data_IF_293568425080
#
_entry.id   IF_293568425080
#
_cell.length_a   1.000
_cell.length_b   1.000
_cell.length_c   1.000
_cell.angle_alpha   90.00
_cell.angle_beta   90.00
_cell.angle_gamma   90.00
#
_symmetry.space_group_name_H-M   'P 1'
#
loop_
_entity.id
_entity.type
_entity.pdbx_description
1 polymer ?
#
# COMPACT_ATOMS: atom_id res chain seq x y z
N UNK A 1 85.40 -13.32 -63.30
CA UNK A 1 83.73 -12.98 -63.66
C UNK A 1 82.95 -14.11 -63.14
N UNK A 2 82.56 -14.42 -62.06
CA UNK A 2 81.66 -15.55 -61.94
C UNK A 2 80.37 -15.39 -60.70
N UNK A 3 80.29 -14.04 -60.16
CA UNK A 3 79.94 -13.58 -59.07
C UNK A 3 78.56 -12.56 -59.36
N UNK A 4 78.17 -12.34 -60.51
CA UNK A 4 77.56 -11.19 -60.86
C UNK A 4 76.42 -11.65 -61.60
N UNK A 5 75.98 -13.10 -61.70
CA UNK A 5 74.79 -14.04 -62.35
C UNK A 5 73.91 -14.58 -61.07
N UNK A 6 74.28 -14.57 -59.87
CA UNK A 6 73.53 -15.23 -58.81
C UNK A 6 72.17 -14.64 -58.39
N UNK A 7 71.80 -13.02 -58.32
CA UNK A 7 71.68 -11.91 -57.63
C UNK A 7 69.84 -11.69 -58.18
N UNK A 8 69.55 -12.34 -59.33
CA UNK A 8 68.14 -12.01 -59.77
C UNK A 8 67.24 -13.02 -60.09
N UNK A 9 66.74 -13.98 -59.55
CA UNK A 9 66.14 -15.00 -59.53
C UNK A 9 65.25 -15.12 -58.02
N UNK A 10 65.18 -14.20 -56.98
CA UNK A 10 64.21 -14.63 -56.14
C UNK A 10 63.33 -13.20 -55.63
N UNK A 11 63.15 -12.24 -56.64
CA UNK A 11 62.26 -11.28 -56.47
C UNK A 11 60.61 -11.47 -56.81
N UNK A 12 60.42 -12.74 -57.30
CA UNK A 12 59.29 -12.75 -57.93
C UNK A 12 58.19 -13.68 -57.78
N UNK A 13 57.77 -13.76 -56.66
CA UNK A 13 56.65 -14.90 -55.78
C UNK A 13 55.78 -14.83 -54.48
N UNK A 14 55.64 -13.46 -54.20
CA UNK A 14 54.71 -13.35 -52.86
C UNK A 14 53.80 -12.14 -52.90
N UNK A 15 53.21 -11.96 -53.99
CA UNK A 15 52.45 -10.61 -53.83
C UNK A 15 51.17 -11.32 -54.45
N UNK A 16 49.98 -12.65 -53.89
CA UNK A 16 49.03 -12.80 -54.61
C UNK A 16 47.84 -13.66 -53.60
N UNK A 17 48.51 -13.67 -52.22
CA UNK A 17 47.53 -14.20 -51.23
C UNK A 17 46.38 -13.14 -50.14
N UNK A 18 46.61 -12.06 -50.52
CA UNK A 18 46.01 -10.55 -49.48
C UNK A 18 44.76 -10.49 -49.92
N UNK A 19 44.36 -10.43 -50.82
CA UNK A 19 43.41 -9.53 -51.56
C UNK A 19 42.08 -10.38 -51.11
N UNK A 20 41.88 -11.73 -51.23
CA UNK A 20 40.88 -12.70 -50.99
C UNK A 20 40.65 -12.82 -49.33
N UNK A 21 41.97 -12.59 -48.35
CA UNK A 21 40.80 -12.77 -47.06
C UNK A 21 40.66 -11.47 -46.59
N UNK A 22 41.02 -10.35 -46.94
CA UNK A 22 40.08 -8.81 -47.19
C UNK A 22 38.66 -8.83 -47.52
N UNK A 23 38.69 -9.23 -48.50
CA UNK A 23 36.81 -10.19 -49.25
C UNK A 23 36.02 -10.46 -48.12
N UNK A 24 37.08 -11.81 -47.92
CA UNK A 24 36.33 -12.73 -46.96
C UNK A 24 35.83 -12.21 -45.38
N UNK A 25 37.31 -11.37 -44.87
CA UNK A 25 36.72 -10.79 -43.72
C UNK A 25 35.47 -9.52 -43.81
N UNK A 26 35.44 -9.00 -44.82
CA UNK A 26 34.07 -7.96 -45.04
C UNK A 26 32.70 -8.94 -45.39
N UNK A 27 32.98 -9.58 -46.17
CA UNK A 27 31.65 -10.71 -46.00
C UNK A 27 31.21 -11.40 -44.75
N UNK A 28 32.12 -11.76 -43.44
CA UNK A 28 32.03 -12.16 -42.45
C UNK A 28 31.24 -10.87 -41.70
N UNK A 29 31.58 -9.80 -41.84
CA UNK A 29 31.75 -8.66 -41.07
C UNK A 29 29.96 -8.05 -41.23
N UNK A 30 29.54 -8.51 -42.73
CA UNK A 30 28.35 -8.09 -43.51
C UNK A 30 27.77 -8.78 -42.58
N UNK A 31 27.64 -10.54 -42.84
CA UNK A 31 27.06 -11.52 -42.35
C UNK A 31 26.63 -11.29 -40.71
N UNK A 32 27.67 -10.90 -40.34
CA UNK A 32 27.12 -10.72 -38.35
C UNK A 32 26.26 -9.65 -38.40
N UNK A 33 26.36 -8.38 -39.44
CA UNK A 33 25.57 -7.01 -39.49
C UNK A 33 24.75 -7.55 -39.55
N UNK A 34 24.12 -8.33 -40.77
CA UNK A 34 22.38 -8.47 -41.16
C UNK A 34 21.94 -9.72 -40.10
N UNK A 35 22.94 -10.60 -39.47
CA UNK A 35 22.27 -11.21 -38.32
C UNK A 35 21.68 -10.42 -37.01
N UNK A 36 22.50 -10.05 -36.69
CA UNK A 36 22.02 -8.88 -35.45
C UNK A 36 20.92 -7.77 -36.11
N UNK A 37 20.34 -7.29 -37.25
CA UNK A 37 19.55 -6.53 -37.69
C UNK A 37 18.10 -7.55 -37.39
N UNK A 38 18.12 -8.84 -37.88
CA UNK A 38 17.14 -9.76 -38.12
C UNK A 38 16.92 -10.28 -36.64
N UNK A 39 17.85 -10.49 -35.55
CA UNK A 39 17.47 -10.46 -34.20
C UNK A 39 16.44 -9.59 -33.47
N UNK A 40 16.87 -8.37 -33.65
CA UNK A 40 16.03 -7.12 -33.15
C UNK A 40 14.95 -7.14 -33.81
N UNK A 41 14.35 -7.10 -35.08
CA UNK A 41 13.14 -7.24 -35.27
C UNK A 41 11.84 -8.15 -34.79
N UNK A 42 12.38 -9.67 -34.44
CA UNK A 42 11.73 -10.34 -34.00
C UNK A 42 11.48 -10.20 -32.51
N UNK A 43 12.40 -9.47 -31.99
CA UNK A 43 12.07 -9.15 -30.66
C UNK A 43 11.56 -7.96 -29.92
N UNK A 44 11.37 -7.38 -31.38
CA UNK A 44 10.27 -6.17 -31.18
C UNK A 44 9.03 -6.58 -31.36
N UNK A 45 8.30 -7.08 -32.16
CA UNK A 45 7.49 -7.91 -32.82
C UNK A 45 6.87 -8.58 -31.57
N UNK A 46 7.47 -9.44 -30.84
CA UNK A 46 7.19 -10.09 -29.91
C UNK A 46 6.52 -9.25 -28.16
N UNK A 47 7.62 -7.81 -28.01
CA UNK A 47 7.39 -6.92 -27.08
C UNK A 47 5.89 -6.62 -27.17
N UNK A 48 5.90 -6.27 -28.55
CA UNK A 48 4.30 -5.58 -28.79
C UNK A 48 3.24 -6.15 -28.47
N UNK A 49 3.20 -7.65 -28.97
CA UNK A 49 2.50 -8.48 -29.05
C UNK A 49 1.89 -8.33 -27.21
N UNK A 50 3.27 -8.54 -26.41
CA UNK A 50 3.00 -8.94 -24.97
C UNK A 50 2.43 -7.41 -24.37
N UNK A 51 2.83 -6.24 -24.84
CA UNK A 51 1.95 -5.42 -24.74
C UNK A 51 0.57 -5.17 -24.64
N UNK A 52 0.14 -5.78 -25.97
CA UNK A 52 -1.51 -5.64 -26.26
C UNK A 52 -1.95 -6.73 -25.81
N UNK A 53 -1.66 -7.83 -25.21
CA UNK A 53 -2.49 -8.68 -24.31
C UNK A 53 -2.00 -8.20 -23.01
N UNK A 54 -1.55 -7.13 -22.41
CA UNK A 54 -1.82 -6.78 -21.00
C UNK A 54 -2.74 -5.76 -21.18
N UNK A 55 -2.71 -5.08 -22.40
CA UNK A 55 -4.01 -4.19 -22.64
C UNK A 55 -5.36 -5.07 -22.81
N UNK A 56 -5.33 -5.82 -23.59
CA UNK A 56 -6.24 -6.27 -23.22
C UNK A 56 -6.86 -7.32 -22.24
N UNK A 57 -6.19 -7.98 -21.53
CA UNK A 57 -5.71 -7.93 -19.95
C UNK A 57 -6.95 -7.08 -18.97
N UNK A 58 -5.88 -5.78 -19.10
CA UNK A 58 -6.22 -4.43 -18.56
C UNK A 58 -7.79 -3.91 -18.94
N UNK A 59 -8.26 -4.56 -19.99
CA UNK A 59 -10.01 -4.12 -20.38
C UNK A 59 -10.73 -5.09 -19.80
N UNK A 60 -10.23 -6.13 -19.89
CA UNK A 60 -11.17 -7.67 -19.13
C UNK A 60 -11.35 -7.17 -17.64
N UNK A 61 -10.36 -7.20 -17.05
CA UNK A 61 -10.21 -6.50 -15.77
C UNK A 61 -10.91 -5.34 -15.34
N UNK A 62 -11.04 -4.30 -15.87
CA UNK A 62 -12.21 -3.22 -15.82
C UNK A 62 -13.53 -3.90 -16.18
N UNK A 63 -13.85 -4.37 -17.06
CA UNK A 63 -14.86 -5.04 -17.42
C UNK A 63 -16.20 -5.96 -16.19
N UNK A 64 -14.93 -6.00 -15.52
CA UNK A 64 -15.30 -7.01 -14.12
C UNK A 64 -15.12 -5.92 -13.52
N UNK A 65 -14.86 -4.88 -13.23
CA UNK A 65 -14.87 -3.81 -11.68
C UNK A 65 -16.31 -3.02 -12.46
N UNK A 66 -16.13 -2.74 -13.76
CA UNK A 66 -17.73 -1.79 -14.25
C UNK A 66 -18.55 -3.17 -14.02
N UNK A 67 -19.00 -3.09 -12.90
CA UNK A 67 -20.20 -3.97 -12.28
C UNK A 67 -21.58 -3.09 -13.02
N UNK A 68 -22.16 -4.00 -13.75
CA UNK A 68 -23.78 -3.52 -13.94
C UNK A 68 -23.93 -2.40 -12.92
N UNK A 69 -24.45 -1.43 -13.39
CA UNK A 69 -24.69 -1.03 -11.81
C UNK A 69 -25.89 -0.87 -11.00
N UNK A 70 -25.92 -1.90 -10.24
CA UNK A 70 -27.26 -2.67 -9.20
C UNK A 70 -27.79 -1.00 -8.31
N UNK A 71 -28.91 -0.99 -9.00
CA UNK A 71 -29.39 -0.12 -8.22
C UNK A 71 -29.31 0.18 -6.65
N UNK A 72 -28.66 -0.86 -6.25
CA UNK A 72 -28.61 -0.60 -4.39
C UNK A 72 -27.25 -1.09 -4.55
N UNK A 73 -26.55 -0.83 -3.33
CA UNK A 73 -25.07 -1.30 -2.50
C UNK A 73 -25.02 -2.69 -2.24
N UNK A 74 -26.46 -3.59 -1.84
CA UNK A 74 -26.44 -4.91 -1.60
C UNK A 74 -26.30 -5.48 -2.69
N UNK A 75 -26.51 -5.06 -3.69
CA UNK A 75 -26.59 -6.02 -4.94
C UNK A 75 -24.98 -5.93 -6.11
N UNK A 76 -24.77 -4.75 -5.43
CA UNK A 76 -23.12 -4.44 -6.27
C UNK A 76 -22.41 -5.00 -5.18
N UNK A 77 -22.63 -5.31 -3.97
CA UNK A 77 -21.61 -6.63 -3.03
C UNK A 77 -22.25 -7.77 -3.36
N UNK A 78 -23.09 -8.33 -3.60
CA UNK A 78 -23.00 -9.75 -3.88
C UNK A 78 -22.42 -10.13 -5.19
N UNK A 79 -22.52 -9.18 -6.11
CA UNK A 79 -22.37 -8.88 -7.70
C UNK A 79 -20.60 -9.27 -7.65
N UNK A 80 -19.79 -8.11 -6.87
CA UNK A 80 -18.67 -8.21 -6.60
C UNK A 80 -18.26 -9.23 -5.80
N UNK A 81 -18.83 -10.05 -5.13
CA UNK A 81 -17.86 -10.99 -3.87
C UNK A 81 -18.09 -12.24 -5.30
N UNK A 82 -18.82 -12.25 -6.07
CA UNK A 82 -18.98 -13.79 -6.84
C UNK A 82 -18.36 -13.27 -8.24
N UNK A 83 -18.05 -12.21 -8.65
CA UNK A 83 -17.00 -11.92 -9.89
C UNK A 83 -15.41 -11.91 -9.65
N UNK A 84 -15.31 -11.74 -8.20
CA UNK A 84 -13.83 -11.81 -6.81
C UNK A 84 -13.45 -13.02 -7.49
N UNK A 85 -12.80 -14.07 -7.97
CA UNK A 85 -12.29 -15.23 -8.08
C UNK A 85 -12.10 -14.80 -9.53
N UNK A 86 -12.83 -14.48 -10.64
CA UNK A 86 -11.96 -14.01 -12.09
C UNK A 86 -11.55 -13.21 -11.78
N UNK A 87 -11.74 -11.79 -11.02
CA UNK A 87 -10.60 -10.83 -10.85
C UNK A 87 -9.47 -10.98 -10.31
N UNK A 88 -9.11 -12.03 -9.54
CA UNK A 88 -8.10 -12.61 -9.16
C UNK A 88 -7.55 -13.37 -10.01
N UNK A 89 -7.95 -13.92 -10.95
CA UNK A 89 -7.20 -14.71 -11.51
C UNK A 89 -7.00 -13.69 -13.09
N UNK A 90 -7.55 -12.37 -13.75
CA UNK A 90 -7.28 -12.00 -14.42
C UNK A 90 -5.82 -11.06 -13.39
N UNK A 91 -5.76 -10.53 -12.54
CA UNK A 91 -4.64 -9.77 -11.79
C UNK A 91 -3.58 -10.78 -11.93
N UNK A 92 -3.39 -12.02 -11.82
CA UNK A 92 -2.11 -13.19 -11.82
C UNK A 92 -1.72 -13.47 -13.16
N UNK A 93 -2.93 -13.21 -14.15
CA UNK A 93 -2.36 -13.58 -15.59
C UNK A 93 -1.37 -11.81 -15.97
N UNK A 94 -2.38 -10.86 -15.52
CA UNK A 94 -1.72 -9.43 -15.71
C UNK A 94 -0.28 -9.65 -15.20
N UNK A 95 -0.30 -9.85 -14.16
CA UNK A 95 1.31 -9.76 -12.96
C UNK A 95 2.24 -10.73 -13.94
N UNK A 96 1.88 -11.99 -14.48
CA UNK A 96 2.79 -12.88 -15.18
C UNK A 96 3.24 -12.11 -16.13
N UNK A 97 2.39 -11.78 -17.19
CA UNK A 97 2.35 -10.90 -18.78
C UNK A 97 3.32 -9.79 -18.04
N UNK A 98 2.94 -9.11 -17.21
CA UNK A 98 4.06 -7.80 -16.46
C UNK A 98 5.38 -8.43 -16.30
N UNK A 99 5.82 -9.56 -15.58
CA UNK A 99 7.10 -9.59 -15.45
C UNK A 99 7.70 -10.45 -16.66
N UNK A 100 6.76 -11.05 -17.59
CA UNK A 100 7.43 -11.58 -18.70
C UNK A 100 8.25 -10.11 -19.79
N UNK A 101 7.51 -8.98 -19.41
CA UNK A 101 7.71 -7.96 -20.31
C UNK A 101 9.07 -7.01 -19.68
N UNK A 102 8.97 -7.05 -18.27
CA UNK A 102 10.03 -6.88 -17.74
C UNK A 102 11.51 -7.87 -17.99
N UNK A 103 10.88 -8.83 -18.05
CA UNK A 103 12.12 -9.65 -17.82
C UNK A 103 12.64 -9.96 -19.69
N UNK A 104 12.26 -9.43 -20.42
CA UNK A 104 12.65 -8.69 -22.29
C UNK A 104 12.84 -7.06 -22.46
N UNK A 105 12.32 -6.56 -20.95
CA UNK A 105 13.20 -4.86 -21.50
C UNK A 105 14.36 -4.94 -20.16
N UNK A 106 14.65 -5.70 -19.51
CA UNK A 106 15.73 -5.51 -18.49
C UNK A 106 17.15 -5.62 -18.89
N UNK A 107 17.67 -6.44 -20.02
CA UNK A 107 18.32 -6.46 -20.95
C UNK A 107 18.66 -6.02 -21.78
N UNK A 108 17.71 -5.27 -22.44
CA UNK A 108 17.63 -4.01 -23.10
C UNK A 108 17.76 -3.10 -22.39
N UNK A 109 17.72 -2.65 -21.05
CA UNK A 109 17.91 -1.69 -20.45
C UNK A 109 19.23 -1.57 -19.39
N UNK A 110 19.71 -2.67 -19.67
CA UNK A 110 21.08 -2.85 -19.53
C UNK A 110 22.38 -2.46 -20.32
N UNK A 111 22.00 -2.84 -21.57
CA UNK A 111 22.79 -2.33 -22.49
C UNK A 111 22.53 -0.84 -22.85
N UNK A 112 21.66 -0.10 -22.59
CA UNK A 112 21.54 1.12 -22.73
C UNK A 112 22.30 2.19 -21.31
N UNK A 113 22.30 1.06 -20.11
CA UNK A 113 22.89 1.98 -18.98
C UNK A 113 24.79 1.74 -19.31
N UNK A 114 25.18 0.33 -19.86
CA UNK A 114 26.63 0.09 -20.05
C UNK A 114 27.10 1.15 -21.32
N UNK A 115 26.00 1.39 -22.17
CA UNK A 115 26.72 2.61 -23.02
C UNK A 115 27.61 3.50 -22.84
N UNK A 116 26.97 4.13 -21.73
CA UNK A 116 27.27 5.78 -20.87
C UNK A 116 28.16 5.50 -19.56
N UNK A 117 28.91 4.16 -19.61
CA UNK A 117 29.72 3.70 -18.99
C UNK A 117 31.47 3.95 -19.90
N UNK A 118 31.54 3.88 -20.92
CA UNK A 118 32.76 3.49 -21.73
C UNK A 118 33.83 4.28 -21.74
N UNK A 119 33.51 5.88 -20.93
CA UNK A 119 34.37 6.76 -20.68
C UNK A 119 34.96 7.10 -18.86
N UNK A 120 33.87 6.14 -18.02
CA UNK A 120 34.07 5.93 -16.91
C UNK A 120 34.84 5.00 -15.79
N UNK A 121 35.76 4.37 -16.80
CA UNK A 121 37.08 3.67 -16.33
C UNK A 121 37.95 4.02 -15.22
N UNK A 122 37.74 5.40 -14.63
CA UNK A 122 38.89 6.34 -13.91
C UNK A 122 38.29 6.49 -12.61
N UNK A 123 36.95 6.37 -12.36
CA UNK A 123 36.64 6.22 -11.06
C UNK A 123 35.59 4.80 -10.83
N UNK A 124 36.37 3.91 -10.66
CA UNK A 124 36.01 2.75 -9.78
C UNK A 124 37.02 3.25 -7.79
N UNK A 125 35.87 3.41 -7.02
CA UNK A 125 35.90 3.40 -5.77
C UNK A 125 34.86 3.85 -5.35
N UNK A 126 33.68 3.37 -4.74
CA UNK A 126 32.43 3.76 -4.09
C UNK A 126 31.58 3.07 -4.80
N UNK A 127 31.17 2.05 -4.86
CA UNK A 127 29.30 1.96 -4.33
C UNK A 127 29.07 0.40 -4.60
N UNK A 128 29.82 -0.83 -3.68
CA UNK A 128 28.87 -1.82 -3.31
C UNK A 128 27.54 -2.42 -2.94
N UNK A 129 26.68 -2.09 -4.53
CA UNK A 129 25.52 -2.58 -4.32
C UNK A 129 25.12 -4.21 -5.05
N UNK A 130 25.15 -4.96 -3.87
CA UNK A 130 25.01 -6.21 -3.68
C UNK A 130 23.33 -6.64 -4.32
N UNK A 131 23.84 -7.33 -5.46
CA UNK A 131 22.07 -7.62 -6.36
C UNK A 131 21.56 -8.79 -5.18
N UNK A 132 21.42 -9.30 -3.54
CA UNK A 132 20.73 -10.23 -3.65
C UNK A 132 19.50 -9.76 -2.63
N UNK A 133 18.94 -8.48 -2.82
CA UNK A 133 17.98 -7.99 -2.08
C UNK A 133 15.90 -8.13 -2.93
N UNK A 134 15.87 -8.74 -3.70
CA UNK A 134 15.09 -9.15 -4.46
C UNK A 134 14.54 -10.86 -4.18
N UNK A 135 14.89 -11.28 -3.32
CA UNK A 135 14.32 -12.55 -2.83
C UNK A 135 13.25 -12.52 -2.12
N UNK A 136 11.95 -12.19 -2.84
CA UNK A 136 10.63 -12.25 -2.24
C UNK A 136 10.59 -14.01 -1.84
N UNK A 137 10.64 -13.95 -0.78
CA UNK A 137 10.19 -15.86 -0.44
C UNK A 137 8.62 -15.70 -0.45
N UNK A 138 8.51 -15.97 -1.84
CA UNK A 138 7.26 -16.87 -1.67
C UNK A 138 6.68 -18.06 -1.16
N UNK A 139 6.58 -18.32 0.34
CA UNK A 139 5.93 -19.06 1.40
C UNK A 139 5.53 -18.56 2.80
N UNK A 140 4.64 -17.66 2.44
CA UNK A 140 3.91 -17.64 3.60
C UNK A 140 2.01 -17.88 3.03
N UNK A 141 1.61 -19.45 2.74
CA UNK A 141 0.69 -20.05 2.87
C UNK A 141 -0.18 -18.90 4.17
N UNK A 142 -1.10 -18.74 3.59
CA UNK A 142 -2.24 -18.34 4.80
C UNK A 142 -3.22 -19.73 4.89
N UNK A 143 -2.70 -20.28 6.15
CA UNK A 143 -3.18 -20.85 7.04
C UNK A 143 -4.46 -20.66 6.94
N UNK A 144 -5.28 -21.25 5.91
CA UNK A 144 -7.00 -20.94 6.40
C UNK A 144 -7.04 -21.51 7.86
N UNK A 145 -8.08 -20.57 8.66
CA UNK A 145 -8.64 -21.86 9.90
C UNK A 145 -9.62 -22.69 9.31
N UNK A 146 -9.02 -23.78 9.89
CA UNK A 146 -9.81 -25.76 9.56
C UNK A 146 -11.82 -24.97 9.87
N UNK A 147 -12.57 -25.10 9.11
CA UNK A 147 -13.62 -25.28 9.29
C UNK A 147 -13.90 -26.38 10.21
N UNK A 148 -14.23 -26.63 11.64
CA UNK A 148 -15.02 -27.86 12.16
C UNK A 148 -16.07 -27.80 11.46
N UNK A 149 -16.27 -29.13 11.12
CA UNK A 149 -17.46 -29.93 10.61
C UNK A 149 -18.74 -29.90 11.59
N UNK A 150 -19.39 -29.09 11.46
CA UNK A 150 -20.85 -28.79 12.23
C UNK A 150 -21.28 -30.02 11.64
N UNK A 151 -21.85 -31.19 12.22
CA UNK A 151 -22.98 -32.55 12.21
C UNK A 151 -24.30 -31.24 12.03
N UNK A 152 -25.04 -32.33 10.79
CA UNK A 152 -25.96 -31.70 10.85
C UNK A 152 -27.34 -32.43 11.39
N UNK A 153 -27.41 -32.57 12.23
CA UNK A 153 -28.37 -33.32 12.86
C UNK A 153 -29.32 -32.42 14.17
N UNK A 154 -28.89 -31.35 14.36
CA UNK A 154 -29.52 -30.54 15.44
C UNK A 154 -30.81 -29.23 14.71
N UNK A 155 -31.39 -29.93 13.69
CA UNK A 155 -32.93 -29.40 13.04
C UNK A 155 -34.00 -30.25 13.50
N UNK A 156 -34.58 -29.99 14.88
CA UNK A 156 -36.41 -30.12 15.29
C UNK A 156 -36.54 -29.45 16.07
N UNK A 157 -37.54 -28.86 16.11
CA UNK A 157 -38.25 -28.16 17.71
C UNK A 157 -38.40 -26.50 17.98
N UNK A 158 -38.73 -26.07 16.62
CA UNK A 158 -39.12 -24.81 17.09
C UNK A 158 -40.49 -24.35 16.55
N UNK A 159 -41.32 -25.16 16.86
CA UNK A 159 -43.09 -24.45 16.62
C UNK A 159 -43.63 -25.09 17.98
N UNK A 160 -43.80 -24.46 19.21
CA UNK A 160 -44.52 -24.78 19.69
C UNK A 160 -44.15 -23.61 21.08
N UNK A 161 -45.68 -23.03 21.09
CA UNK A 161 -45.73 -22.41 23.13
C UNK A 161 -45.29 -20.77 23.00
N UNK A 162 -46.21 -20.05 21.98
CA UNK A 162 -46.63 -19.21 23.03
C UNK A 162 -47.58 -19.82 23.88
N UNK A 163 -47.17 -19.17 25.61
CA UNK A 163 -48.06 -18.52 26.61
C UNK A 163 -47.54 -18.41 27.85
N UNK A 164 -47.13 -17.34 28.54
CA UNK A 164 -47.22 -17.18 30.15
C UNK A 164 -46.21 -17.99 30.75
N UNK A 165 -44.97 -17.24 31.68
CA UNK A 165 -45.26 -16.47 32.77
C UNK A 165 -43.76 -15.85 33.60
N UNK A 166 -44.21 -14.73 34.22
CA UNK A 166 -43.79 -14.23 35.35
C UNK A 166 -42.61 -14.68 35.85
N UNK A 167 -41.28 -14.01 36.25
CA UNK A 167 -40.51 -13.82 37.41
C UNK A 167 -39.16 -14.41 37.42
N UNK A 168 -38.10 -13.98 37.61
CA UNK A 168 -36.81 -14.09 38.03
C UNK A 168 -35.04 -14.10 37.41
N UNK A 169 -34.75 -13.39 37.26
CA UNK A 169 -33.10 -13.59 36.94
C UNK A 169 -32.38 -14.36 37.82
N UNK A 170 -31.65 -14.82 38.28
CA UNK A 170 -29.60 -14.13 37.67
C UNK A 170 -28.80 -14.58 37.12
N UNK A 171 -28.23 -13.81 36.73
CA UNK A 171 -26.77 -13.79 36.22
C UNK A 171 -25.84 -15.06 35.03
N UNK A 172 -26.20 -14.23 34.17
CA UNK A 172 -25.29 -15.24 33.26
C UNK A 172 -24.07 -14.14 32.62
N UNK A 173 -22.91 -15.25 32.97
CA UNK A 173 -21.21 -14.22 33.07
C UNK A 173 -20.71 -14.15 31.82
N UNK A 174 -21.28 -12.26 31.33
CA UNK A 174 -20.44 -12.10 29.44
C UNK A 174 -19.33 -12.32 29.78
N UNK A 175 -18.51 -12.98 29.39
CA UNK A 175 -17.23 -12.90 28.82
C UNK A 175 -17.39 -12.34 27.78
N UNK A 176 -16.68 -11.10 27.64
CA UNK A 176 -16.64 -10.23 26.57
C UNK A 176 -15.22 -10.44 26.13
N UNK A 177 -14.64 -11.35 24.95
CA UNK A 177 -13.60 -11.65 24.40
C UNK A 177 -13.13 -10.29 24.42
N UNK A 178 -11.78 -9.76 25.00
CA UNK A 178 -10.90 -8.79 24.95
C UNK A 178 -10.39 -9.19 23.65
N UNK A 179 -10.89 -8.67 22.40
CA UNK A 179 -10.14 -8.01 21.40
C UNK A 179 -9.32 -7.29 21.10
N UNK A 180 -7.91 -8.06 20.78
CA UNK A 180 -6.63 -6.89 20.99
C UNK A 180 -6.76 -5.99 19.66
N UNK A 181 -7.17 -5.14 19.92
CA UNK A 181 -6.97 -3.93 18.38
C UNK A 181 -5.52 -4.03 18.47
N UNK A 182 -4.96 -4.78 17.15
CA UNK A 182 -3.75 -4.92 16.72
C UNK A 182 -3.44 -3.51 16.58
N UNK A 183 -2.43 -2.77 17.02
CA UNK A 183 -2.02 -1.53 16.21
C UNK A 183 -1.61 -1.91 14.20
N UNK A 184 -2.17 -1.24 13.94
CA UNK A 184 -2.06 -1.06 12.53
C UNK A 184 -1.07 0.17 12.09
N UNK A 185 0.28 -0.15 12.38
CA UNK A 185 1.65 0.61 11.66
C UNK A 185 1.13 0.83 10.49
N UNK A 186 0.58 1.77 10.16
CA UNK A 186 0.41 2.41 8.34
C UNK A 186 2.59 2.01 8.26
N UNK A 187 2.61 1.42 7.15
CA UNK A 187 3.80 1.45 6.62
C UNK A 187 4.38 2.97 6.42
N UNK A 188 5.47 3.39 6.67
CA UNK A 188 6.10 4.73 6.45
C UNK A 188 6.28 5.11 5.02
N UNK A 189 5.26 6.11 4.48
CA UNK A 189 5.72 6.85 3.60
C UNK A 189 6.52 6.72 2.91
N UNK A 190 6.78 6.68 1.62
CA UNK A 190 8.37 6.46 0.87
C UNK A 190 8.53 7.90 0.98
N UNK A 191 9.96 7.78 1.71
CA UNK A 191 10.38 9.26 1.27
C UNK A 191 10.51 10.15 0.21
N UNK A 192 10.42 11.55 0.09
CA UNK A 192 9.70 11.88 -1.35
C UNK A 192 11.55 12.03 -1.66
N UNK A 193 11.32 10.85 -3.14
CA UNK A 193 13.00 11.55 -4.05
C UNK A 193 13.00 12.65 -4.17
N UNK A 194 13.76 13.42 -3.55
CA UNK A 194 14.59 14.50 -3.64
C UNK A 194 15.22 14.40 -5.31
N UNK A 195 14.25 14.82 -6.35
CA UNK A 195 14.34 15.38 -7.44
C UNK A 195 15.67 16.05 -7.23
N UNK A 196 16.95 15.51 -7.36
CA UNK A 196 18.44 16.39 -8.00
C UNK A 196 17.65 17.00 -9.75
N UNK A 197 17.71 18.21 -9.58
CA UNK A 197 17.35 18.89 -10.79
C UNK A 197 18.91 19.15 -11.55
N UNK A 198 18.84 17.87 -12.55
CA UNK A 198 19.69 17.96 -13.33
C UNK A 198 19.92 19.11 -14.38
N UNK A 199 19.96 20.37 -13.99
CA UNK A 199 20.57 21.63 -14.74
C UNK A 199 21.84 20.99 -15.04
N UNK A 200 21.90 20.56 -16.21
CA UNK A 200 22.99 20.53 -17.29
C UNK A 200 22.12 21.48 -18.48
N UNK A 201 21.90 22.54 -18.12
CA UNK A 201 21.86 23.45 -19.38
C UNK A 201 23.25 23.95 -19.84
N UNK A 202 23.32 23.31 -20.95
CA UNK A 202 24.59 23.68 -22.32
C UNK A 202 23.63 24.72 -23.20
N UNK A 203 23.63 25.88 -22.13
CA UNK A 203 23.82 27.30 -22.82
C UNK A 203 25.45 27.04 -23.43
N UNK A 204 24.59 27.03 -25.23
CA UNK A 204 25.45 26.99 -25.85
C UNK A 204 25.70 28.46 -25.64
N UNK A 205 26.01 29.10 -25.19
CA UNK A 205 26.00 31.12 -25.62
C UNK A 205 26.66 31.19 -27.19
N UNK A 206 25.81 31.34 -27.82
CA UNK A 206 26.50 32.30 -29.10
C UNK A 206 27.15 33.11 -29.19
N UNK A 207 27.28 33.85 -28.39
CA UNK A 207 28.43 35.07 -28.46
C UNK A 207 29.96 34.97 -28.38
N UNK A 208 30.38 33.68 -28.34
CA UNK A 208 31.70 32.99 -28.70
C UNK A 208 32.08 32.60 -29.88
N UNK A 209 31.14 32.21 -30.70
CA UNK A 209 31.02 31.67 -32.22
C UNK A 209 32.19 32.88 -33.33
N UNK A 210 33.07 33.38 -33.03
CA UNK A 210 34.05 34.07 -33.92
C UNK A 210 33.27 33.65 -35.46
N UNK A 211 32.57 35.58 -35.77
CA UNK A 211 32.23 35.30 -37.00
C UNK A 211 32.93 35.38 -38.15
N UNK A 212 34.26 35.63 -38.09
CA UNK A 212 34.64 35.00 -38.91
C UNK A 212 35.41 33.54 -39.82
N UNK A 213 34.76 32.76 -38.34
CA UNK A 213 34.84 31.15 -38.58
C UNK A 213 33.63 30.56 -39.37
N UNK A 214 32.47 31.13 -39.11
CA UNK A 214 31.45 31.30 -39.41
C UNK A 214 30.98 31.70 -41.06
N UNK A 215 31.57 32.72 -41.39
CA UNK A 215 32.10 33.31 -42.94
C UNK A 215 32.88 32.45 -43.53
N UNK A 216 33.66 32.08 -43.06
CA UNK A 216 35.03 31.01 -43.39
C UNK A 216 34.54 29.63 -43.90
N UNK A 217 33.55 29.09 -42.83
CA UNK A 217 33.00 27.95 -43.45
C UNK A 217 31.66 27.83 -44.47
N UNK A 218 30.93 28.97 -44.58
CA UNK A 218 30.01 29.44 -45.60
C UNK A 218 30.79 29.92 -46.57
N UNK A 219 31.83 30.16 -46.77
CA UNK A 219 32.70 30.07 -48.37
C UNK A 219 32.73 28.78 -48.98
N UNK A 220 33.57 28.03 -47.95
CA UNK A 220 33.96 26.80 -48.39
C UNK A 220 32.91 25.89 -48.77
N UNK A 221 31.70 26.39 -48.33
CA UNK A 221 30.54 25.37 -48.01
C UNK A 221 29.93 25.77 -49.89
N UNK A 222 30.04 26.45 -50.31
CA UNK A 222 29.94 27.39 -51.74
C UNK A 222 30.78 26.83 -53.45
N UNK A 223 31.77 26.27 -52.54
CA UNK A 223 32.94 25.92 -53.94
C UNK A 223 33.32 24.20 -53.72
N UNK A 224 32.32 23.29 -52.57
CA UNK A 224 32.19 22.01 -53.49
C UNK A 224 30.85 21.56 -53.04
N UNK A 225 29.98 22.13 -53.60
CA UNK A 225 28.43 22.01 -53.69
C UNK A 225 28.50 21.41 -54.93
N UNK A 226 27.78 19.72 -54.98
CA UNK A 226 27.31 19.22 -55.94
C UNK A 226 26.58 20.35 -57.01
N UNK A 227 26.87 20.00 -58.26
CA UNK A 227 25.78 20.55 -59.38
C UNK A 227 24.85 20.49 -59.78
N UNK A 228 23.89 20.52 -58.20
CA UNK A 228 22.54 20.47 -58.53
C UNK A 228 21.53 21.04 -59.32
N UNK A 229 21.47 20.55 -60.20
CA UNK A 229 20.34 21.18 -61.64
C UNK A 229 19.53 22.10 -61.03
N UNK A 230 18.88 23.12 -61.57
CA UNK A 230 18.34 24.18 -61.74
C UNK A 230 16.73 24.27 -61.03
N UNK A 231 16.91 24.01 -59.13
CA UNK A 231 16.05 24.47 -58.43
C UNK A 231 16.44 25.63 -58.30
N UNK A 232 15.36 26.41 -58.81
CA UNK A 232 15.86 28.20 -57.67
C UNK A 232 16.33 28.32 -56.55
N UNK A 233 16.80 29.36 -56.46
CA UNK A 233 17.67 29.68 -55.07
C UNK A 233 16.29 30.29 -54.40
N UNK A 234 15.37 30.55 -55.11
CA UNK A 234 14.05 31.13 -54.47
C UNK A 234 13.30 29.98 -54.36
N UNK A 235 13.30 28.30 -54.80
CA UNK A 235 12.41 27.36 -53.38
C UNK A 235 13.46 26.58 -52.41
N UNK A 236 14.58 26.94 -52.30
CA UNK A 236 15.32 26.90 -51.30
C UNK A 236 14.82 28.25 -49.78
N UNK A 237 14.61 29.32 -50.64
CA UNK A 237 14.14 30.22 -49.68
C UNK A 237 12.75 30.10 -49.57
N UNK A 238 11.94 29.69 -49.87
CA UNK A 238 10.52 29.36 -49.61
C UNK A 238 10.36 28.24 -48.83
N UNK A 239 11.40 26.96 -48.61
CA UNK A 239 11.87 25.60 -47.56
C UNK A 239 12.38 26.38 -46.75
N UNK A 240 13.28 27.38 -46.64
CA UNK A 240 13.85 27.89 -45.10
C UNK A 240 12.85 28.58 -44.73
N UNK A 241 12.00 29.58 -44.91
CA UNK A 241 10.79 29.83 -44.17
C UNK A 241 9.05 28.90 -43.66
N UNK A 242 9.37 28.20 -44.80
CA UNK A 242 8.22 27.07 -43.96
C UNK A 242 8.92 26.54 -42.38
N UNK A 243 10.36 26.17 -42.44
CA UNK A 243 11.05 25.47 -41.63
C UNK A 243 11.13 26.30 -40.44
N UNK A 244 11.21 27.83 -40.34
CA UNK A 244 11.13 28.47 -39.52
C UNK A 244 9.69 28.64 -38.85
N UNK A 245 8.42 29.22 -39.90
CA UNK A 245 7.54 28.63 -39.72
C UNK A 245 6.86 27.57 -38.61
N UNK A 246 7.17 26.34 -38.90
CA UNK A 246 7.59 25.43 -38.18
C UNK A 246 7.82 25.09 -36.84
N UNK A 247 9.39 25.93 -36.87
CA UNK A 247 10.10 25.64 -35.56
C UNK A 247 9.40 26.41 -34.57
N UNK A 248 8.94 28.07 -34.65
CA UNK A 248 7.83 28.81 -34.13
C UNK A 248 6.89 27.77 -33.24
N UNK A 249 6.12 27.29 -34.35
CA UNK A 249 5.27 26.23 -33.90
C UNK A 249 5.85 25.33 -32.71
N UNK A 250 6.61 24.86 -32.83
CA UNK A 250 7.05 24.15 -31.85
C UNK A 250 8.14 24.37 -30.89
N UNK A 251 8.70 25.74 -31.05
CA UNK A 251 8.40 26.32 -29.72
C UNK A 251 7.40 26.66 -28.91
N UNK A 252 6.51 26.96 -29.20
CA UNK A 252 5.25 27.26 -28.66
C UNK A 252 4.42 26.44 -28.21
N UNK A 253 4.53 25.01 -29.10
CA UNK A 253 4.39 23.68 -28.46
C UNK A 253 5.21 23.63 -27.00
N UNK A 254 6.02 23.68 -27.12
CA UNK A 254 7.40 23.22 -26.07
C UNK A 254 7.31 24.34 -24.67
N UNK A 255 6.79 25.11 -25.08
CA UNK A 255 6.43 26.54 -23.78
C UNK A 255 5.06 26.43 -23.30
N UNK A 256 4.30 25.85 -24.15
CA UNK A 256 2.87 25.25 -23.30
C UNK A 256 3.19 23.64 -22.75
N UNK A 257 3.86 23.15 -23.35
CA UNK A 257 3.54 21.55 -22.74
C UNK A 257 4.50 21.80 -21.03
N UNK A 258 5.77 22.70 -20.94
CA UNK A 258 6.28 23.39 -20.09
C UNK A 258 5.33 23.61 -19.02
N UNK A 259 4.31 24.60 -18.91
CA UNK A 259 3.48 25.36 -18.37
C UNK A 259 2.52 24.52 -17.66
N UNK A 260 2.09 23.45 -18.48
CA UNK A 260 1.52 22.32 -18.26
C UNK A 260 1.87 21.55 -17.34
N UNK A 261 3.28 21.00 -17.52
CA UNK A 261 4.18 20.44 -16.99
C UNK A 261 3.62 20.99 -15.14
N UNK A 262 4.31 22.10 -15.29
CA UNK A 262 4.45 23.38 -14.02
C UNK A 262 2.99 23.32 -13.12
N UNK A 263 2.26 23.31 -13.74
CA UNK A 263 0.65 23.40 -13.48
C UNK A 263 0.05 21.88 -12.93
N UNK A 264 0.43 20.59 -13.48
CA UNK A 264 0.08 19.28 -12.69
C UNK A 264 1.10 19.15 -11.42
N UNK A 265 2.32 20.01 -11.55
CA UNK A 265 3.05 19.85 -10.19
C UNK A 265 2.71 20.68 -9.71
N UNK A 266 2.34 22.06 -9.51
CA UNK A 266 1.06 22.55 -8.64
C UNK A 266 0.10 21.62 -8.28
N UNK A 267 -0.59 21.15 -8.71
CA UNK A 267 -2.00 20.58 -8.54
C UNK A 267 -1.58 19.50 -7.60
N UNK A 268 -0.32 19.04 -8.08
CA UNK A 268 -0.40 17.36 -7.33
C UNK A 268 0.39 17.56 -5.71
N UNK A 269 0.83 18.81 -5.77
CA UNK A 269 1.68 20.00 -4.43
C UNK A 269 0.28 19.80 -3.94
N UNK A 270 -0.51 20.78 -3.50
CA UNK A 270 -1.84 21.01 -3.56
C UNK A 270 -2.82 20.13 -3.13
N UNK A 271 -2.69 19.10 -3.74
CA UNK A 271 -3.33 17.99 -3.64
C UNK A 271 -2.69 16.64 -2.41
N UNK A 272 -1.40 16.92 -2.19
CA UNK A 272 -0.50 16.59 -0.92
C UNK A 272 -0.81 17.56 0.43
N UNK A 273 -1.15 18.72 0.19
CA UNK A 273 -0.96 19.78 1.40
C UNK A 273 -2.77 19.37 2.06
N UNK A 274 -3.69 19.30 1.06
CA UNK A 274 -4.93 18.40 1.21
C UNK A 274 -5.01 17.27 2.27
N UNK A 275 -4.15 16.05 1.23
CA UNK A 275 -4.21 14.89 2.26
C UNK A 275 -3.43 15.12 3.42
N UNK A 276 -2.71 16.14 3.63
CA UNK A 276 -1.84 15.99 5.13
C UNK A 276 -2.61 16.72 6.10
N UNK A 277 -3.61 17.42 5.59
CA UNK A 277 -4.83 18.00 6.56
C UNK A 277 -5.63 17.42 6.88
N UNK A 278 -5.90 16.06 5.89
CA UNK A 278 -6.96 15.38 5.91
C UNK A 278 -6.51 14.29 6.67
N UNK A 279 -4.95 13.85 7.14
CA UNK A 279 -4.43 13.25 7.65
C UNK A 279 -4.19 13.43 9.67
N UNK A 280 -4.06 14.51 9.43
CA UNK A 280 -3.66 15.26 11.01
C UNK A 280 -5.55 15.62 11.55
N UNK A 281 -6.02 15.85 10.52
CA UNK A 281 -7.68 15.35 11.52
C UNK A 281 -7.45 14.40 12.06
N UNK A 282 -7.72 13.22 10.83
CA UNK A 282 -7.97 11.43 12.06
C UNK A 282 -7.28 11.57 12.88
N UNK A 283 -5.73 11.72 12.58
CA UNK A 283 -5.40 11.78 13.85
C UNK A 283 -5.45 12.32 15.49
N UNK A 284 -5.88 13.36 14.93
CA UNK A 284 -6.79 14.37 16.06
C UNK A 284 -8.12 13.33 16.34
N UNK A 285 -8.58 13.28 15.53
CA UNK A 285 -10.36 12.06 16.02
C UNK A 285 -10.11 11.20 16.58
N UNK A 286 -8.66 10.25 16.58
CA UNK A 286 -8.09 9.11 16.75
C UNK A 286 -7.52 9.34 18.29
N UNK A 287 -7.13 10.56 18.80
CA UNK A 287 -6.41 10.53 20.09
C UNK A 287 -7.81 10.82 20.50
N UNK A 288 -9.02 11.80 19.79
CA UNK A 288 -10.25 11.72 20.82
C UNK A 288 -10.85 10.62 21.40
N UNK A 289 -10.88 9.52 20.50
CA UNK A 289 -11.72 8.95 20.63
C UNK A 289 -11.13 7.71 21.33
N UNK A 290 -10.09 7.72 21.93
CA UNK A 290 -8.72 6.83 22.69
C UNK A 290 -9.32 7.72 23.95
N UNK A 291 -9.13 8.84 24.18
CA UNK A 291 -9.85 9.21 25.63
C UNK A 291 -11.41 9.06 26.17
N UNK A 292 -12.12 9.31 25.02
CA UNK A 292 -13.51 8.50 25.48
C UNK A 292 -13.51 7.53 25.80
N UNK A 293 -12.74 6.84 24.95
CA UNK A 293 -12.43 4.83 24.91
C UNK A 293 -12.52 4.80 27.06
N UNK A 294 -11.67 5.41 27.09
CA UNK A 294 -10.44 5.24 28.43
C UNK A 294 -11.37 5.50 29.64
N UNK A 295 -12.13 7.03 29.33
CA UNK A 295 -12.98 7.79 30.11
C UNK A 295 -14.00 6.81 30.34
N UNK A 296 -15.07 6.06 29.18
CA UNK A 296 -16.27 5.00 29.44
C UNK A 296 -15.43 3.67 30.37
N UNK A 297 -13.99 2.92 30.26
CA UNK A 297 -13.56 2.71 31.06
C UNK A 297 -13.46 2.97 32.57
N UNK A 298 -13.07 4.27 32.59
CA UNK A 298 -13.15 4.78 33.99
C UNK A 298 -14.48 4.03 35.06
N UNK A 299 -15.84 4.78 33.92
CA UNK A 299 -16.88 5.17 34.70
C UNK A 299 -18.10 3.87 34.70
N UNK A 300 -17.17 2.94 33.69
CA UNK A 300 -17.18 1.27 34.34
C UNK A 300 -17.00 0.81 35.19
N UNK A 301 -15.74 0.91 35.67
CA UNK A 301 -15.06 0.44 36.75
C UNK A 301 -15.82 1.06 38.19
N UNK A 302 -16.24 2.23 37.95
CA UNK A 302 -16.57 2.79 39.08
C UNK A 302 -17.90 2.93 39.31
N UNK A 303 -18.73 2.50 38.48
CA UNK A 303 -20.19 1.70 38.46
C UNK A 303 -20.48 0.58 38.92
N UNK A 304 -19.02 -0.55 38.51
CA UNK A 304 -18.77 -1.59 38.83
C UNK A 304 -18.53 -1.22 40.80
N UNK A 305 -17.59 -0.48 41.27
CA UNK A 305 -17.63 -0.42 42.32
C UNK A 305 -18.76 0.00 43.44
N UNK A 306 -19.86 0.98 42.59
CA UNK A 306 -20.99 1.59 43.24
C UNK A 306 -21.82 0.83 43.33
N UNK A 307 -21.99 -0.05 42.50
CA UNK A 307 -23.07 -1.48 42.12
C UNK A 307 -22.86 -2.22 43.48
N UNK A 308 -21.33 -2.57 43.67
CA UNK A 308 -21.24 -3.35 44.67
C UNK A 308 -20.99 -2.94 46.33
N UNK A 309 -21.40 -1.99 46.29
CA UNK A 309 -21.51 -0.59 47.67
C UNK A 309 -23.05 -0.72 47.85
N UNK A 310 -23.69 -0.77 47.19
CA UNK A 310 -25.31 -0.56 47.03
C UNK A 310 -25.77 -2.23 47.32
N UNK A 311 -24.73 -2.99 46.91
CA UNK A 311 -25.46 -4.67 47.43
C UNK A 311 -25.20 -4.88 49.36
N UNK A 312 -23.58 -4.11 49.04
CA UNK A 312 -23.42 -4.41 50.80
C UNK A 312 -24.13 -3.79 51.65
N UNK A 313 -24.48 -2.32 51.25
CA UNK A 313 -25.52 -1.63 52.18
C UNK A 313 -27.00 -2.62 52.39
N UNK A 314 -27.26 -2.82 50.93
CA UNK A 314 -28.53 -4.00 51.14
C UNK A 314 -28.65 -5.53 52.07
N UNK A 315 -27.09 -6.05 51.82
CA UNK A 315 -26.85 -6.88 52.43
C UNK A 315 -26.95 -6.69 54.23
N UNK A 316 -26.57 -5.67 54.48
CA UNK A 316 -26.53 -5.36 56.46
C UNK A 316 -27.63 -4.35 56.16
N UNK A 317 -28.72 -3.91 55.50
CA UNK A 317 -29.50 -3.70 55.81
C UNK A 317 -30.52 -4.93 56.52
N UNK A 318 -30.52 -5.61 55.36
CA UNK A 318 -30.83 -7.21 56.17
C UNK A 318 -30.72 -8.14 57.12
N UNK A 319 -29.83 -8.04 57.42
CA UNK A 319 -29.02 -8.20 58.82
C UNK A 319 -29.39 -7.71 59.85
N UNK A 320 -28.92 -6.32 59.50
CA UNK A 320 -30.00 -5.26 60.88
C UNK A 320 -31.22 -5.73 61.12
N UNK A 321 -32.23 -5.83 59.94
CA UNK A 321 -33.45 -6.30 60.22
C UNK A 321 -33.98 -7.95 60.63
N UNK A 322 -33.18 -8.70 60.07
CA UNK A 322 -33.09 -9.91 60.63
C UNK A 322 -32.54 -9.72 62.32
N UNK A 323 -32.24 -8.96 63.03
CA UNK A 323 -31.72 -8.68 64.36
C UNK A 323 -32.53 -8.12 65.21
N UNK A 324 -33.34 -6.97 64.45
CA UNK A 324 -34.36 -6.63 65.18
C UNK A 324 -35.39 -7.47 65.12
N UNK A 325 -35.97 -8.44 64.60
CA UNK A 325 -37.16 -8.96 64.57
C UNK A 325 -36.79 -10.25 65.69
N UNK A 326 -35.31 -10.95 65.78
CA UNK A 326 -35.12 -11.77 66.73
C UNK A 326 -34.86 -11.14 67.83
N UNK A 327 -34.56 -10.13 68.15
CA UNK A 327 -34.75 -9.31 69.61
C UNK A 327 -36.13 -9.37 70.04
N UNK A 328 -37.07 -8.67 69.41
CA UNK A 328 -38.46 -8.56 69.57
C UNK A 328 -39.34 -9.95 69.66
N UNK A 329 -38.98 -10.91 69.01
CA UNK A 329 -39.23 -12.71 69.29
C UNK A 329 -38.78 -12.97 70.41
N UNK A 330 -37.19 -12.82 71.22
CA UNK A 330 -37.15 -13.05 71.65
C UNK A 330 -37.70 -12.40 73.28
N UNK A 331 -37.91 -11.47 73.49
CA UNK A 331 -38.14 -10.49 74.32
C UNK A 331 -39.87 -11.23 74.79
N UNK A 332 -40.36 -11.33 73.58
CA UNK A 332 -41.83 -12.19 73.73
C UNK A 332 -42.17 -13.01 73.83
N UNK A 333 -40.99 -14.15 73.69
CA UNK A 333 -40.84 -15.40 74.52
C UNK A 333 -40.46 -15.40 75.44
N UNK A 334 -39.60 -14.72 76.10
CA UNK A 334 -39.25 -14.34 77.70
C UNK A 334 -40.20 -13.80 78.38
N UNK A 335 -40.98 -12.95 78.00
CA UNK A 335 -41.62 -12.52 78.76
C UNK A 335 -43.13 -13.21 78.70
N UNK A 336 -43.28 -13.91 78.04
CA UNK A 336 -44.19 -14.88 77.92
C UNK A 336 -44.25 -16.13 78.77
N UNK A 337 -42.95 -16.88 78.99
CA UNK A 337 -42.20 -17.53 80.00
C UNK A 337 -42.47 -17.14 81.03
N UNK A 338 -41.93 -15.80 81.38
CA UNK A 338 -42.26 -14.98 82.51
C UNK A 338 -44.01 -15.25 83.09
N UNK A 339 -44.81 -14.80 82.64
CA UNK A 339 -46.28 -14.52 82.44
C UNK A 339 -46.76 -16.51 82.59
N UNK A 340 -46.29 -16.74 81.80
CA UNK A 340 -46.76 -18.99 82.05
C UNK A 340 -46.43 -19.42 83.89
N UNK A 341 -44.47 -18.83 84.17
CA UNK A 341 -44.53 -19.26 85.19
C UNK A 341 -45.25 -18.82 86.41
N UNK A 342 -45.62 -17.57 86.15
CA UNK A 342 -45.99 -16.65 87.45
C UNK A 342 -47.68 -16.77 87.45
N UNK A 343 -48.37 -17.47 86.18
CA UNK A 343 -49.73 -18.04 86.31
C UNK A 343 -49.95 -19.37 87.26
N UNK A 344 -48.39 -20.43 87.00
CA UNK A 344 -48.51 -21.47 87.05
C UNK A 344 -48.31 -21.89 88.68
N UNK A 345 -47.68 -20.73 89.87
CA UNK A 345 -47.78 -20.50 90.91
C UNK A 345 -48.26 -19.54 91.92
N UNK A 346 -49.23 -19.73 91.85
CA UNK A 346 -50.78 -18.63 92.57
C UNK A 346 -50.05 -18.70 94.27
N UNK A 347 -49.56 -19.00 94.63
CA UNK A 347 -49.14 -19.10 96.03
C UNK A 347 -48.06 -19.00 96.72
N UNK A 348 -47.00 -17.90 95.75
CA UNK A 348 -46.07 -17.62 96.39
C UNK A 348 -45.29 -15.79 96.94
N UNK A 349 -46.55 -15.48 96.25
CA UNK A 349 -46.04 -13.57 96.41
C UNK A 349 -46.83 -12.95 97.20
N UNK A 350 -47.22 -13.41 98.64
CA UNK A 350 -48.01 -12.76 99.57
C UNK A 350 -46.50 -11.70 100.27
N UNK A 351 -45.59 -12.03 100.49
CA UNK A 351 -43.89 -11.27 100.94
C UNK A 351 -43.24 -10.37 100.06
N UNK A 352 -43.35 -10.48 98.29
CA UNK A 352 -42.49 -9.91 97.84
C UNK A 352 -42.64 -8.06 98.04
N UNK A 353 -44.32 -7.77 98.03
CA UNK A 353 -44.91 -6.39 97.78
C UNK A 353 -44.54 -5.10 98.23
N UNK A 354 -43.48 -6.14 99.21
CA UNK A 354 -42.76 -4.50 100.19
C UNK A 354 -41.67 -3.65 99.93
N UNK A 355 -41.03 -4.49 98.78
CA UNK A 355 -39.90 -3.94 98.43
C UNK A 355 -39.65 -3.02 97.06
N UNK A 356 -40.43 -2.89 96.09
CA UNK A 356 -40.21 -2.24 95.16
C UNK A 356 -40.55 -0.60 95.17
N UNK A 357 -40.86 -0.06 96.30
CA UNK A 357 -41.60 1.43 96.16
C UNK A 357 -40.41 2.82 96.17
N UNK A 358 -39.28 1.87 95.90
CA UNK A 358 -38.11 2.76 96.50
C UNK A 358 -37.29 2.85 95.55
N UNK A 359 -36.82 2.43 94.06
CA UNK A 359 -36.30 2.86 93.09
C UNK A 359 -36.11 3.40 92.11
N UNK A 360 -37.66 4.12 91.65
CA UNK A 360 -38.21 4.95 90.55
C UNK A 360 -37.63 6.19 90.56
N UNK A 361 -36.65 6.69 91.19
CA UNK A 361 -36.26 7.94 91.25
C UNK A 361 -34.97 8.67 91.03
N UNK A 362 -34.02 7.12 90.28
CA UNK A 362 -33.04 6.92 89.58
C UNK A 362 -32.53 6.73 88.77
N UNK A 363 -33.49 7.32 87.45
CA UNK A 363 -32.86 7.15 86.21
C UNK A 363 -32.92 8.40 85.45
#
# INVERSE_FOLDING_TARGET
MEALLASKASDGLERRDGEGQVENAKALVALKRSDSTRSCQCQRHQCWKKAEDLEENTKSMLSLIKLEDGDSFEACAETYYKKKPELEKQIEQFQKLYHLLLDQYTPILARFSVSSISTANQLENTFDLNPQSLNINSSNLVTEPRLEDVDPDTQLQTDKIMTETSRKTPEEKSSISERHYESFSFPSTPKPLRNESYDSGIELSVEDIDPEILEKNISKLSETGPKISGQSVFERWINFEKRISTSEVILELVEDNKTHMDELLHRYEEQNRVNNRLREHIEVMMRENQLLHDENLKLMSENKLLVKTIEDRVKEERRSKFCSSCYGASVIKNTMSWLKARIKSPCAHAHACQGISKKVNQC
#
